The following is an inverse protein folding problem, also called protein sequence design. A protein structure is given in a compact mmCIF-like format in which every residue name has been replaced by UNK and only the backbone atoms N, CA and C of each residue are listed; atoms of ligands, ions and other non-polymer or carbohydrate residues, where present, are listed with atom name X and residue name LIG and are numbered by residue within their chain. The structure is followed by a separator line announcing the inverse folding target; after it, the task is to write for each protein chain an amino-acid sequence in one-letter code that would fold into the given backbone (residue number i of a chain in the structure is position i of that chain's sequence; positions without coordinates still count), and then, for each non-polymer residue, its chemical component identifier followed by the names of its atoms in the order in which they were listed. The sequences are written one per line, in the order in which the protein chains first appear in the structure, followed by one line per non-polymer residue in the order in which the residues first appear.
data_IF_378204734639
#
_entry.id   IF_378204734639
#
_cell.length_a   1.000
_cell.length_b   1.000
_cell.length_c   1.000
_cell.angle_alpha   90.00
_cell.angle_beta   90.00
_cell.angle_gamma   90.00
#
_symmetry.space_group_name_H-M   'P 1'
#
loop_
_entity.id
_entity.type
_entity.pdbx_description
1 polymer ?
#
# COMPACT_ATOMS: atom_id res chain seq x y z
N UNK A 1 -11.83 4.28 -6.79
CA UNK A 1 -10.22 3.73 -7.08
C UNK A 1 -10.19 2.42 -7.29
N UNK A 2 -10.76 1.76 -6.56
CA UNK A 2 -10.62 0.20 -6.56
C UNK A 2 -10.58 -0.46 -7.62
N UNK A 3 -10.00 -1.29 -8.57
CA UNK A 3 -10.32 -1.91 -9.92
C UNK A 3 -9.54 -0.92 -11.20
N UNK A 4 -9.20 0.63 -10.93
CA UNK A 4 -8.56 1.43 -11.78
C UNK A 4 -7.18 1.13 -11.72
N UNK A 5 -6.53 0.86 -10.94
CA UNK A 5 -5.00 0.81 -11.35
C UNK A 5 -4.09 1.91 -11.05
N UNK A 6 -4.42 2.89 -10.49
CA UNK A 6 -3.87 4.25 -10.14
C UNK A 6 -2.76 4.58 -9.64
N UNK A 7 -2.35 3.73 -8.93
CA UNK A 7 -1.93 3.49 -7.38
C UNK A 7 -2.09 3.40 -6.33
N UNK A 8 -1.75 3.88 -5.24
CA UNK A 8 -2.07 4.21 -4.06
C UNK A 8 -2.28 5.64 -3.99
N UNK A 9 -3.04 5.92 -2.92
CA UNK A 9 -3.60 7.96 -2.76
C UNK A 9 -2.40 7.97 -1.37
N UNK A 10 -1.40 7.87 -1.32
CA UNK A 10 -0.29 7.79 -0.47
C UNK A 10 -0.64 8.82 0.69
N UNK A 11 -0.45 10.26 -0.35
CA UNK A 11 -1.03 11.51 0.51
C UNK A 11 -2.19 11.67 1.13
N UNK A 12 -3.47 10.55 1.02
CA UNK A 12 -4.51 10.84 1.73
C UNK A 12 -4.96 9.34 2.73
N UNK A 13 -3.94 8.50 2.22
CA UNK A 13 -3.54 6.94 3.30
C UNK A 13 -3.00 8.00 4.26
N UNK A 14 -1.79 8.46 4.45
CA UNK A 14 -0.88 9.61 5.46
C UNK A 14 -1.54 10.25 6.48
N UNK A 15 -2.48 11.13 5.39
CA UNK A 15 -3.40 12.23 6.34
C UNK A 15 -4.69 11.61 7.33
N UNK A 16 -5.12 10.28 6.94
CA UNK A 16 -5.73 9.48 7.32
C UNK A 16 -5.04 9.13 8.69
N UNK A 17 -4.02 8.30 8.95
CA UNK A 17 -3.16 7.62 9.79
C UNK A 17 -2.63 8.72 10.75
N UNK A 18 -2.48 9.80 10.23
CA UNK A 18 -2.00 10.88 11.55
C UNK A 18 -3.23 11.55 11.95
N UNK A 19 -4.41 11.44 11.58
CA UNK A 19 -5.70 12.03 12.18
C UNK A 19 -6.18 10.86 13.04
N UNK A 20 -5.83 9.80 13.11
CA UNK A 20 -6.29 8.58 14.08
C UNK A 20 -5.10 7.98 14.90
N UNK A 21 -5.28 7.37 15.86
CA UNK A 21 -4.86 6.72 16.91
C UNK A 21 -4.77 5.02 16.67
N UNK A 22 -5.42 4.78 15.43
CA UNK A 22 -5.66 3.81 15.03
C UNK A 22 -4.40 3.12 14.12
N UNK A 23 -3.66 2.02 14.06
CA UNK A 23 -3.11 1.70 12.59
C UNK A 23 -3.87 1.67 11.32
N UNK A 24 -3.23 2.26 10.60
CA UNK A 24 -3.66 2.24 9.02
C UNK A 24 -3.40 1.11 8.14
N UNK A 25 -4.48 0.36 7.27
CA UNK A 25 -3.96 -0.94 6.25
C UNK A 25 -4.65 0.42 5.02
N UNK A 26 -3.14 0.53 3.83
CA UNK A 26 -3.76 1.27 2.49
C UNK A 26 -4.47 0.12 1.72
N UNK A 27 -5.84 0.13 2.06
CA UNK A 27 -6.68 -0.68 0.79
C UNK A 27 -7.24 0.20 -0.50
N UNK A 28 -6.93 -0.10 -1.72
CA UNK A 28 -7.33 0.29 -2.60
C UNK A 28 -6.29 0.87 -3.75
N UNK A 29 -5.88 0.12 -4.89
CA UNK A 29 -5.16 0.90 -6.32
C UNK A 29 -3.89 0.37 -6.02
N UNK A 30 -3.19 -0.36 -5.06
CA UNK A 30 -1.65 -1.13 -5.13
C UNK A 30 -1.58 -1.92 -6.19
N UNK A 31 -0.86 -1.11 -7.56
CA UNK A 31 -0.49 -1.26 -9.03
C UNK A 31 0.84 -2.17 -9.40
N UNK A 32 1.61 -2.11 -8.00
CA UNK A 32 3.01 -2.53 -8.61
C UNK A 32 3.69 -2.38 -7.02
N UNK A 33 5.19 -2.86 -7.43
CA UNK A 33 5.59 -2.88 -5.98
C UNK A 33 6.39 -0.92 -5.34
N UNK A 34 6.25 -0.38 -6.52
CA UNK A 34 6.24 1.43 -6.47
C UNK A 34 5.29 1.53 -5.59
N UNK A 35 4.29 1.31 -5.37
CA UNK A 35 3.31 1.61 -4.21
C UNK A 35 3.43 1.10 -3.10
N UNK A 36 4.14 -0.21 -2.67
CA UNK A 36 4.90 -0.39 -1.36
C UNK A 36 5.96 0.23 -0.92
N UNK A 37 6.66 0.39 -2.13
CA UNK A 37 8.10 1.24 -1.33
C UNK A 37 7.73 3.04 -1.52
N UNK A 38 6.04 3.61 -2.03
CA UNK A 38 6.00 4.84 -1.77
C UNK A 38 5.45 4.84 -0.21
N UNK A 39 5.16 3.87 0.28
CA UNK A 39 3.87 3.95 1.69
C UNK A 39 4.83 3.56 2.61
N UNK A 40 6.09 2.62 2.55
CA UNK A 40 6.83 2.32 3.37
C UNK A 40 7.46 3.13 4.42
N UNK A 41 7.75 4.47 3.70
CA UNK A 41 8.28 5.50 4.85
C UNK A 41 7.35 6.20 5.91
N UNK A 42 6.32 6.00 5.60
CA UNK A 42 5.22 6.42 6.68
C UNK A 42 4.59 5.12 7.37
N UNK A 43 5.42 4.16 7.83
CA UNK A 43 5.17 3.36 8.52
C UNK A 43 5.17 4.12 10.34
N UNK A 44 5.99 5.53 10.30
CA UNK A 44 5.98 5.73 11.66
C UNK A 44 5.01 6.85 11.58
N UNK A 45 3.81 7.06 10.17
CA UNK A 45 3.13 7.94 10.38
C UNK A 45 1.47 7.49 10.54
N UNK A 46 1.63 5.36 11.47
CA UNK A 46 0.58 5.29 11.46
C UNK A 46 0.04 4.12 10.35
N UNK A 47 0.73 4.09 9.09
CA UNK A 47 0.19 3.01 8.00
C UNK A 47 1.15 1.42 8.62
N UNK A 48 0.44 0.70 8.66
CA UNK A 48 0.64 -0.59 8.94
C UNK A 48 0.93 -1.68 7.84
N UNK A 49 0.33 -1.57 7.05
CA UNK A 49 0.38 -2.68 5.54
C UNK A 49 -0.55 -2.13 4.33
N UNK A 50 -1.15 -2.90 3.58
CA UNK A 50 -1.71 -2.67 2.67
C UNK A 50 -2.18 -4.13 1.81
N UNK A 51 -3.43 -3.90 1.71
CA UNK A 51 -4.31 -4.62 0.92
C UNK A 51 -3.83 -4.59 -0.65
N UNK A 52 -3.66 -5.86 -1.01
CA UNK A 52 -3.51 -5.77 -2.95
C UNK A 52 -4.30 -6.94 -3.30
N UNK A 53 -5.15 -7.10 -4.60
CA UNK A 53 -5.60 -7.84 -5.14
C UNK A 53 -5.75 -8.21 -6.63
N UNK A 54 -6.08 -7.80 -7.28
CA UNK A 54 -6.07 -7.47 -9.08
C UNK A 54 -4.40 -7.22 -10.11
N UNK A 55 -3.50 -6.82 -9.01
CA UNK A 55 -2.41 -6.62 -9.21
C UNK A 55 -1.43 -7.85 -9.17
N UNK A 56 -1.84 -8.95 -7.83
CA UNK A 56 -1.25 -9.99 -7.46
C UNK A 56 -2.05 -10.92 -9.08
N UNK A 57 -3.66 -10.71 -9.34
CA UNK A 57 -4.07 -11.80 -10.29
C UNK A 57 -3.55 -11.39 -11.41
N UNK A 58 -3.21 -10.04 -12.12
CA UNK A 58 -3.24 -10.02 -13.51
C UNK A 58 -0.92 -10.01 -13.88
N UNK A 59 -0.72 -10.42 -12.11
CA UNK A 59 0.54 -10.87 -12.26
C UNK A 59 1.73 -9.53 -12.32
N UNK A 60 1.06 -8.27 -12.06
CA UNK A 60 1.99 -6.96 -12.30
C UNK A 60 2.83 -6.94 -10.84
N UNK A 61 2.19 -7.32 -9.56
CA UNK A 61 3.18 -7.17 -8.57
C UNK A 61 3.48 -8.82 -7.92
N UNK A 62 4.64 -9.21 -8.44
CA UNK A 62 4.85 -10.40 -7.66
C UNK A 62 5.11 -10.29 -6.25
N UNK A 63 4.15 -11.59 -5.59
CA UNK A 63 4.20 -12.03 -4.09
C UNK A 63 5.34 -11.62 -3.83
N UNK A 64 6.71 -12.64 -3.76
CA UNK A 64 7.40 -12.29 -3.22
C UNK A 64 8.56 -11.43 -3.00
N UNK A 65 8.61 -10.72 -3.73
CA UNK A 65 9.21 -9.40 -3.91
C UNK A 65 8.17 -8.49 -2.77
N UNK A 66 6.59 -8.15 -2.94
CA UNK A 66 6.26 -7.41 -2.51
C UNK A 66 5.84 -7.85 -0.87
N UNK A 67 6.33 -9.55 -0.35
CA UNK A 67 6.18 -9.38 0.95
C UNK A 67 8.00 -9.25 1.39
N UNK A 68 8.81 -9.70 0.64
CA UNK A 68 9.80 -9.03 0.81
C UNK A 68 10.32 -7.78 1.08
N UNK A 69 9.75 -6.75 0.63
CA UNK A 69 9.59 -4.94 0.62
C UNK A 69 8.66 -4.83 1.71
N UNK A 70 7.63 -5.31 2.48
CA UNK A 70 6.97 -5.58 3.15
C UNK A 70 7.26 -5.40 4.67
N UNK A 71 8.59 -6.96 4.64
CA UNK A 71 9.13 -7.41 6.24
C UNK A 71 10.14 -6.57 6.53
N UNK A 72 11.05 -6.01 5.37
CA UNK A 72 12.52 -4.82 5.86
C UNK A 72 11.92 -3.12 6.26
#
# INVERSE_FOLDING_TARGET
RDGLLKGCNVEATVALAQAVALPVIASGGVADLGDIHALRPHVANGIEGVITGRALYDGRLDLAEAIAVGRA
#
